data_IF_965626171480
#
_entry.id   IF_965626171480
#
_cell.length_a   1.000
_cell.length_b   1.000
_cell.length_c   1.000
_cell.angle_alpha   90.00
_cell.angle_beta   90.00
_cell.angle_gamma   90.00
#
_symmetry.space_group_name_H-M   'P 1'
#
loop_
_entity.id
_entity.type
_entity.pdbx_description
1 polymer ?
#
# COMPACT_ATOMS: atom_id res chain seq x y z
N UNK A 1 13.83 3.41 -0.47
CA UNK A 1 13.91 3.13 0.62
C UNK A 1 15.10 1.95 0.77
N UNK A 2 16.32 1.25 1.83
CA UNK A 2 16.46 0.23 1.15
C UNK A 2 16.25 -0.85 2.64
N UNK A 3 16.19 -1.59 1.53
CA UNK A 3 16.16 -3.17 2.53
C UNK A 3 17.35 -4.23 1.84
N UNK A 4 17.57 -4.70 2.78
CA UNK A 4 18.55 -6.00 2.98
C UNK A 4 18.01 -7.47 2.64
N UNK A 5 18.23 -7.76 1.76
CA UNK A 5 17.79 -9.28 1.31
C UNK A 5 18.28 -10.71 2.35
N UNK A 6 17.38 -11.25 2.67
CA UNK A 6 18.23 -12.39 3.13
C UNK A 6 17.14 -13.74 3.10
N UNK A 7 18.04 -14.83 3.28
CA UNK A 7 17.74 -15.97 2.66
C UNK A 7 17.45 -16.46 1.22
N UNK A 8 18.38 -15.82 0.60
CA UNK A 8 18.55 -15.71 -1.23
C UNK A 8 18.99 -16.98 -1.43
N UNK A 9 18.50 -17.53 -2.67
CA UNK A 9 18.77 -18.84 -2.98
C UNK A 9 19.98 -19.17 -4.06
N UNK A 10 19.94 -17.96 -4.65
CA UNK A 10 20.83 -17.88 -5.69
C UNK A 10 21.54 -16.39 -5.68
N UNK A 11 22.84 -16.46 -6.17
CA UNK A 11 23.22 -14.86 -6.47
C UNK A 11 22.69 -14.42 -8.02
N UNK A 12 22.31 -15.63 -8.82
CA UNK A 12 22.08 -14.88 -10.03
C UNK A 12 20.83 -14.34 -9.97
N UNK A 13 20.56 -13.28 -11.19
CA UNK A 13 19.05 -12.54 -11.14
C UNK A 13 18.15 -13.74 -11.84
N UNK A 14 18.67 -14.33 -12.99
CA UNK A 14 17.53 -14.99 -13.82
C UNK A 14 17.22 -16.46 -12.93
N UNK A 15 17.75 -16.85 -12.56
CA UNK A 15 17.41 -17.92 -11.41
C UNK A 15 16.89 -17.64 -10.36
N UNK A 16 16.72 -16.16 -9.88
CA UNK A 16 16.03 -16.14 -8.93
C UNK A 16 15.11 -15.64 -9.42
N UNK A 17 14.69 -15.07 -10.42
CA UNK A 17 13.35 -14.60 -11.11
C UNK A 17 12.80 -15.95 -11.72
N UNK A 18 13.13 -16.79 -11.99
CA UNK A 18 12.43 -18.28 -12.04
C UNK A 18 12.07 -18.82 -10.71
N UNK A 19 13.02 -18.64 -10.16
CA UNK A 19 12.44 -19.14 -8.57
C UNK A 19 11.28 -18.54 -8.22
N UNK A 20 10.94 -17.06 -8.27
CA UNK A 20 9.78 -16.33 -8.07
C UNK A 20 8.60 -16.48 -9.10
N UNK A 21 9.15 -16.99 -9.88
CA UNK A 21 7.67 -17.59 -10.81
C UNK A 21 7.38 -18.71 -10.79
N UNK A 22 8.18 -19.55 -9.71
CA UNK A 22 7.48 -20.79 -9.68
C UNK A 22 7.18 -20.80 -8.32
N UNK A 23 6.68 -19.63 -7.28
CA UNK A 23 6.01 -19.05 -6.11
C UNK A 23 6.67 -19.04 -4.85
N UNK A 24 8.03 -18.14 -5.36
CA UNK A 24 9.13 -17.63 -4.64
C UNK A 24 8.81 -16.52 -4.26
N UNK A 25 8.95 -15.75 -2.95
CA UNK A 25 8.19 -14.28 -2.58
C UNK A 25 9.37 -13.58 -2.03
N UNK A 26 9.52 -12.37 -1.41
CA UNK A 26 10.08 -11.41 -0.35
C UNK A 26 9.01 -10.75 0.52
N UNK A 27 9.14 -11.56 1.24
CA UNK A 27 8.22 -10.75 2.97
C UNK A 27 9.30 -9.98 3.90
N UNK A 28 8.31 -8.80 4.26
CA UNK A 28 9.09 -8.01 5.45
C UNK A 28 8.07 -8.60 6.65
N UNK A 29 8.25 -8.47 7.60
CA UNK A 29 7.88 -8.65 8.89
C UNK A 29 7.51 -7.45 9.66
N UNK A 30 6.66 -6.52 10.18
CA UNK A 30 7.14 -5.69 10.75
C UNK A 30 7.08 -5.82 12.49
N UNK A 31 7.82 -5.31 13.30
CA UNK A 31 8.04 -5.36 14.60
C UNK A 31 8.25 -4.14 15.38
N UNK A 32 7.74 -4.03 16.16
CA UNK A 32 8.03 -3.34 17.36
C UNK A 32 9.13 -3.25 18.65
N UNK A 33 10.03 -2.31 18.65
CA UNK A 33 10.87 -2.51 19.59
C UNK A 33 10.61 -1.59 20.88
N UNK A 34 10.04 -1.30 21.83
CA UNK A 34 9.56 -1.15 22.94
C UNK A 34 10.51 -0.75 24.15
N UNK A 35 10.90 0.52 24.37
CA UNK A 35 10.97 0.97 25.97
C UNK A 35 10.59 1.72 26.71
N UNK A 36 9.75 0.96 27.73
CA UNK A 36 8.97 2.22 28.76
C UNK A 36 8.35 2.64 28.09
N UNK A 37 8.69 3.98 27.55
CA UNK A 37 7.44 5.28 27.07
C UNK A 37 7.57 5.09 25.30
N UNK A 38 8.80 5.01 24.91
CA UNK A 38 8.95 4.84 23.44
C UNK A 38 8.80 3.44 22.62
N UNK A 39 8.34 3.95 21.32
CA UNK A 39 7.79 2.09 20.91
C UNK A 39 8.43 2.97 19.02
N UNK A 40 9.63 2.34 18.89
CA UNK A 40 10.11 2.35 17.69
C UNK A 40 9.45 1.02 16.85
N UNK A 41 8.80 1.78 15.55
CA UNK A 41 8.57 0.44 14.57
C UNK A 41 9.75 0.25 13.75
N UNK A 42 9.85 -1.00 13.15
CA UNK A 42 10.72 -1.65 12.47
C UNK A 42 10.30 -2.52 11.33
N UNK A 43 11.14 -2.80 10.65
CA UNK A 43 10.78 -3.74 9.56
C UNK A 43 12.07 -4.61 9.30
N UNK A 44 11.45 -5.85 9.29
CA UNK A 44 12.77 -6.83 8.87
C UNK A 44 13.08 -6.74 7.40
N UNK A 45 14.09 -6.98 7.24
CA UNK A 45 15.01 -7.60 6.06
C UNK A 45 14.02 -7.87 4.99
N UNK A 46 13.77 -7.45 4.09
CA UNK A 46 13.30 -8.67 2.80
C UNK A 46 13.90 -9.89 2.56
N UNK A 47 12.85 -11.31 3.65
CA UNK A 47 13.13 -12.56 3.59
C UNK A 47 12.60 -13.02 2.64
N UNK A 48 13.75 -13.57 1.63
CA UNK A 48 13.06 -14.98 0.32
C UNK A 48 12.11 -16.25 1.09
N UNK A 49 10.99 -16.02 0.92
CA UNK A 49 10.71 -16.94 1.48
C UNK A 49 10.35 -18.38 -0.07
N UNK A 50 10.87 -19.47 0.04
CA UNK A 50 10.34 -20.67 -1.07
C UNK A 50 8.62 -20.94 -0.69
N UNK A 51 8.68 -20.72 0.30
CA UNK A 51 6.78 -21.64 0.29
C UNK A 51 6.57 -21.27 1.87
N UNK A 52 5.31 -22.22 2.28
CA UNK A 52 4.82 -21.90 3.25
C UNK A 52 5.71 -22.72 4.59
N UNK A 53 6.16 -23.24 4.64
CA UNK A 53 7.35 -24.14 5.78
C UNK A 53 8.15 -22.86 6.26
N UNK A 54 8.63 -22.12 5.20
CA UNK A 54 9.58 -20.54 5.29
C UNK A 54 8.96 -19.63 5.90
N UNK A 55 7.74 -19.60 5.23
CA UNK A 55 6.87 -18.66 5.82
C UNK A 55 6.34 -18.78 7.37
N UNK A 56 6.07 -20.05 7.77
CA UNK A 56 5.56 -20.22 9.14
C UNK A 56 6.78 -19.79 10.13
N UNK A 57 8.17 -20.82 9.73
CA UNK A 57 9.44 -20.10 10.58
C UNK A 57 9.53 -18.82 10.89
N UNK A 58 10.06 -18.17 9.70
CA UNK A 58 10.09 -16.73 9.84
C UNK A 58 8.79 -15.84 10.49
N UNK A 59 7.58 -16.05 10.92
CA UNK A 59 6.69 -15.52 11.03
C UNK A 59 6.73 -15.91 12.62
N UNK A 60 6.98 -16.90 13.11
CA UNK A 60 6.76 -16.89 14.35
C UNK A 60 8.24 -16.52 15.09
N UNK A 61 9.37 -15.80 14.48
CA UNK A 61 9.88 -15.73 15.14
C UNK A 61 9.99 -14.61 15.21
N UNK A 62 9.30 -13.51 14.03
CA UNK A 62 8.87 -12.29 14.23
C UNK A 62 7.66 -11.98 15.81
N UNK A 63 7.38 -12.76 15.26
CA UNK A 63 5.60 -13.07 16.79
C UNK A 63 6.84 -13.11 18.21
N UNK A 64 7.75 -14.23 18.16
CA UNK A 64 8.47 -14.08 19.22
C UNK A 64 9.00 -12.64 19.52
N UNK A 65 9.77 -11.59 18.45
CA UNK A 65 10.42 -10.41 18.74
C UNK A 65 9.70 -9.51 18.89
N UNK A 66 8.30 -9.46 18.71
CA UNK A 66 7.00 -8.64 19.09
C UNK A 66 6.95 -8.91 20.95
N UNK A 67 6.33 -10.28 20.71
CA UNK A 67 6.63 -10.35 22.31
C UNK A 67 7.10 -10.27 23.39
N UNK A 68 8.84 -10.09 23.41
CA UNK A 68 10.09 -9.93 23.31
C UNK A 68 10.27 -8.20 23.88
N UNK A 69 10.21 -7.79 22.66
CA UNK A 69 10.46 -6.04 22.82
C UNK A 69 9.53 -5.00 22.50
N UNK A 70 7.44 -5.58 21.80
CA UNK A 70 7.13 -4.77 21.75
C UNK A 70 6.31 -4.25 23.08
N UNK A 71 6.04 -5.40 23.70
CA UNK A 71 4.97 -5.25 24.69
C UNK A 71 5.54 -4.25 26.42
N UNK A 72 6.53 -3.71 25.84
CA UNK A 72 7.10 -2.80 27.11
C UNK A 72 6.87 -1.74 27.47
N UNK A 73 6.45 -0.74 26.07
CA UNK A 73 5.02 0.00 25.99
C UNK A 73 4.07 0.11 26.73
N UNK A 74 3.71 0.73 27.90
CA UNK A 74 2.12 0.79 28.62
C UNK A 74 2.18 1.94 28.52
N UNK A 75 0.88 2.43 28.17
CA UNK A 75 -0.03 1.55 27.11
C UNK A 75 -0.11 1.41 25.37
N UNK A 76 0.62 2.43 25.63
CA UNK A 76 0.48 2.62 23.49
C UNK A 76 1.21 1.72 22.72
N UNK A 77 2.23 0.25 23.54
CA UNK A 77 2.96 -0.03 22.60
C UNK A 77 2.26 -1.30 22.72
N UNK A 78 1.00 -1.52 23.64
CA UNK A 78 0.54 -2.83 23.11
C UNK A 78 -0.74 -2.96 22.19
N UNK A 79 -1.12 -1.87 22.09
CA UNK A 79 -2.40 -1.58 21.32
C UNK A 79 -1.28 -1.90 19.40
N UNK A 80 -0.20 -1.39 19.61
CA UNK A 80 0.31 -1.57 18.20
C UNK A 80 1.02 -2.80 18.12
N UNK A 81 1.79 -3.60 18.86
CA UNK A 81 1.89 -4.43 18.88
C UNK A 81 0.65 -5.66 18.36
N UNK A 82 -0.59 -5.68 18.77
CA UNK A 82 -1.58 -6.47 18.57
C UNK A 82 -1.95 -6.33 16.47
N UNK A 83 -1.33 -4.90 16.04
CA UNK A 83 -1.52 -4.66 14.89
C UNK A 83 -0.42 -5.39 14.29
N UNK A 84 0.69 -5.55 14.46
CA UNK A 84 1.72 -6.16 13.83
C UNK A 84 1.79 -7.75 14.02
N UNK A 85 1.58 -8.04 15.38
CA UNK A 85 0.78 -9.51 15.20
C UNK A 85 0.32 -10.28 14.49
N UNK A 86 -0.74 -9.40 13.95
CA UNK A 86 -2.22 -9.51 13.30
C UNK A 86 -1.69 -9.57 12.10
N UNK A 87 -0.58 -8.87 11.45
CA UNK A 87 -0.07 -8.29 10.01
C UNK A 87 0.92 -9.80 9.92
N UNK A 88 1.54 -10.18 10.90
CA UNK A 88 2.78 -11.21 10.85
C UNK A 88 2.07 -12.26 10.66
N UNK A 89 0.79 -12.42 11.09
CA UNK A 89 -0.05 -14.02 11.18
C UNK A 89 -0.76 -13.96 9.88
N UNK A 90 -0.96 -12.57 9.25
CA UNK A 90 -1.44 -13.07 7.76
C UNK A 90 -0.70 -13.18 6.65
N UNK A 91 0.61 -12.97 6.89
CA UNK A 91 1.84 -13.59 6.41
C UNK A 91 3.07 -12.87 5.66
N UNK A 92 2.52 -11.14 6.26
CA UNK A 92 3.60 -10.30 6.58
C UNK A 92 3.31 -9.55 5.21
N UNK A 93 3.87 -8.55 4.94
CA UNK A 93 4.00 -8.24 3.90
C UNK A 93 4.92 -8.07 2.58
N UNK A 94 4.12 -8.28 1.34
CA UNK A 94 4.94 -9.13 0.40
C UNK A 94 5.20 -7.86 -0.96
N UNK A 95 6.72 -7.42 -0.48
CA UNK A 95 7.80 -6.85 -1.45
C UNK A 95 8.29 -6.92 -2.38
N UNK A 96 7.65 -8.27 -2.84
CA UNK A 96 8.21 -9.09 -4.47
C UNK A 96 8.61 -8.26 -5.56
N UNK A 97 7.26 -7.32 -5.89
CA UNK A 97 7.23 -6.92 -7.22
C UNK A 97 8.24 -5.27 -6.90
N UNK A 98 8.06 -4.90 -5.88
CA UNK A 98 8.78 -4.02 -5.40
C UNK A 98 10.24 -3.96 -5.35
N UNK A 99 10.70 -5.14 -4.90
CA UNK A 99 11.99 -5.68 -4.91
C UNK A 99 12.73 -5.77 -6.30
N UNK A 100 12.14 -6.81 -7.24
CA UNK A 100 12.32 -7.16 -8.62
C UNK A 100 12.75 -6.42 -9.54
N UNK A 101 11.89 -4.81 -9.37
CA UNK A 101 11.38 -3.98 -10.16
C UNK A 101 12.51 -2.75 -10.02
N UNK A 102 13.38 -3.16 -8.57
CA UNK A 102 14.91 -1.95 -8.41
C UNK A 102 15.98 -2.98 -8.21
N UNK A 103 16.10 -4.44 -8.03
CA UNK A 103 16.89 -5.18 -7.86
C UNK A 103 17.98 -5.78 -9.17
N UNK A 104 19.06 -5.15 -9.18
CA UNK A 104 20.01 -5.47 -10.27
C UNK A 104 20.75 -6.45 -9.61
N UNK A 105 21.58 -7.29 -10.90
CA UNK A 105 22.64 -8.01 -10.54
C UNK A 105 23.93 -7.80 -9.25
N UNK A 106 24.51 -6.55 -9.53
CA UNK A 106 25.08 -6.37 -8.00
C UNK A 106 24.44 -5.94 -6.98
N UNK A 107 22.83 -5.75 -6.86
CA UNK A 107 22.24 -5.08 -5.74
C UNK A 107 22.48 -6.32 -5.08
N UNK A 108 22.03 -7.26 -5.74
CA UNK A 108 21.74 -8.64 -5.64
C UNK A 108 23.42 -9.47 -4.58
N UNK A 109 24.41 -9.20 -5.39
CA UNK A 109 25.62 -9.73 -5.14
C UNK A 109 25.96 -8.91 -3.64
N UNK A 110 25.75 -7.51 -3.58
CA UNK A 110 25.75 -6.73 -2.05
C UNK A 110 24.42 -7.41 -1.05
N UNK A 111 23.34 -7.90 -1.60
CA UNK A 111 22.67 -8.32 -0.50
C UNK A 111 21.62 -7.13 0.02
N UNK A 112 21.70 -5.94 -0.94
CA UNK A 112 21.04 -4.30 -0.20
C UNK A 112 19.96 -4.06 -1.85
N UNK A 113 18.92 -4.18 -1.72
CA UNK A 113 18.31 -3.13 -2.57
C UNK A 113 17.86 -1.34 -2.24
N UNK A 114 17.88 -1.01 -3.05
CA UNK A 114 17.29 0.39 -2.79
C UNK A 114 16.59 1.25 -3.73
N UNK A 115 14.99 0.67 -3.39
CA UNK A 115 13.72 0.95 -3.41
C UNK A 115 13.36 2.35 -4.38
N UNK A 116 14.06 3.02 -5.43
CA UNK A 116 13.52 4.14 -6.03
C UNK A 116 12.55 4.03 -6.64
N UNK A 117 11.87 2.69 -7.26
CA UNK A 117 10.60 2.74 -7.60
C UNK A 117 10.10 1.88 -6.79
N UNK A 118 8.58 2.37 -6.56
CA UNK A 118 7.39 1.61 -6.08
C UNK A 118 6.44 1.42 -7.15
N UNK A 119 5.88 -0.21 -6.98
CA UNK A 119 4.79 -0.35 -7.47
C UNK A 119 3.27 -0.20 -7.23
N UNK A 120 3.20 -0.17 -5.52
CA UNK A 120 2.54 0.05 -4.92
C UNK A 120 2.55 1.84 -4.15
N UNK A 121 2.18 2.68 -5.23
CA UNK A 121 2.08 4.35 -5.02
C UNK A 121 0.91 4.35 -4.36
N UNK A 122 -0.60 3.28 -4.44
CA UNK A 122 -1.31 3.90 -4.04
C UNK A 122 -2.06 2.58 -2.28
N UNK A 123 -2.15 3.55 -1.24
CA UNK A 123 -2.69 2.66 -0.34
C UNK A 123 -4.54 2.86 -0.34
N UNK A 124 -5.00 1.23 0.03
CA UNK A 124 -6.20 1.59 0.33
C UNK A 124 -6.54 2.42 1.27
N UNK A 125 -8.17 3.58 1.12
CA UNK A 125 -8.94 3.98 2.16
C UNK A 125 -9.25 2.93 3.17
N UNK A 126 -9.25 3.39 4.49
CA UNK A 126 -9.97 2.83 5.66
C UNK A 126 -11.35 2.88 5.47
N UNK A 127 -11.91 1.89 6.14
CA UNK A 127 -13.44 1.15 5.82
C UNK A 127 -14.29 2.90 6.17
N UNK A 128 -13.82 3.45 7.40
CA UNK A 128 -14.55 4.65 7.53
C UNK A 128 -14.65 5.82 6.54
N UNK A 129 -13.54 6.34 5.39
CA UNK A 129 -13.18 6.94 4.38
C UNK A 129 -14.18 6.41 3.42
N UNK A 130 -14.63 5.24 2.97
CA UNK A 130 -14.98 4.63 2.01
C UNK A 130 -16.68 5.01 2.05
N UNK A 131 -17.29 5.16 3.75
CA UNK A 131 -18.60 5.23 4.09
C UNK A 131 -18.73 6.69 3.72
N UNK A 132 -17.68 8.01 3.95
CA UNK A 132 -18.20 8.88 3.85
C UNK A 132 -17.62 9.49 2.54
N UNK A 133 -17.57 8.54 1.61
CA UNK A 133 -17.12 8.42 -0.15
C UNK A 133 -18.40 8.43 -0.39
N UNK A 134 -19.12 7.23 -0.29
CA UNK A 134 -20.38 6.78 -0.19
C UNK A 134 -21.46 7.56 0.12
N UNK A 135 -21.68 8.12 0.83
CA UNK A 135 -22.43 9.19 1.49
C UNK A 135 -22.28 10.75 0.37
N UNK A 136 -21.37 10.50 -0.54
CA UNK A 136 -21.18 12.09 -1.30
C UNK A 136 -21.87 11.27 -2.25
N UNK A 137 -22.65 10.13 -2.86
CA UNK A 137 -23.12 9.47 -3.73
C UNK A 137 -24.46 10.33 -4.13
N UNK A 138 -25.05 10.76 -2.35
CA UNK A 138 -26.14 11.57 -2.97
C UNK A 138 -26.46 12.86 -3.36
N UNK A 139 -24.94 13.22 -3.99
CA UNK A 139 -24.73 14.74 -3.77
C UNK A 139 -24.54 14.88 -5.49
N UNK A 140 -23.83 14.38 -6.17
CA UNK A 140 -23.13 13.97 -7.47
C UNK A 140 -24.29 14.11 -8.90
N UNK A 141 -24.57 15.07 -9.31
CA UNK A 141 -25.53 15.37 -9.96
C UNK A 141 -25.93 13.81 -10.69
N UNK A 142 -26.93 14.10 -11.63
CA UNK A 142 -27.75 12.64 -12.66
C UNK A 142 -26.95 12.42 -13.57
N UNK A 143 -25.72 12.90 -14.00
CA UNK A 143 -25.63 12.78 -15.34
C UNK A 143 -24.22 12.24 -15.24
N UNK A 144 -23.29 11.43 -14.11
CA UNK A 144 -22.36 10.74 -13.83
C UNK A 144 -22.77 9.64 -14.15
N UNK A 145 -22.92 8.04 -15.12
CA UNK A 145 -23.40 6.91 -14.59
C UNK A 145 -22.56 6.12 -13.79
N UNK A 146 -21.00 6.07 -13.74
CA UNK A 146 -20.37 5.36 -12.61
C UNK A 146 -19.35 5.92 -12.28
N UNK A 147 -19.02 6.70 -11.43
CA UNK A 147 -17.39 7.45 -10.85
C UNK A 147 -16.66 6.04 -10.11
N UNK A 148 -15.32 5.54 -10.74
CA UNK A 148 -14.56 5.20 -10.54
C UNK A 148 -13.57 5.40 -9.68
N UNK A 149 -13.98 5.30 -7.83
CA UNK A 149 -12.96 5.80 -6.78
C UNK A 149 -12.29 4.98 -6.54
N UNK A 150 -10.73 5.83 -6.29
CA UNK A 150 -9.30 5.05 -5.83
C UNK A 150 -8.41 6.08 -5.13
N UNK A 151 -8.57 5.71 -3.85
CA UNK A 151 -7.94 6.99 -2.88
C UNK A 151 -6.33 6.27 -2.56
N UNK A 152 -5.89 7.29 -2.18
CA UNK A 152 -4.38 7.59 -1.37
C UNK A 152 -3.00 7.65 -2.21
N UNK A 153 -1.92 8.88 -3.17
CA UNK A 153 -0.76 8.53 -3.34
C UNK A 153 -0.10 9.59 -2.36
N UNK A 154 1.02 8.29 -1.50
CA UNK A 154 2.11 8.99 -0.58
C UNK A 154 3.00 9.95 -1.34
N UNK A 155 2.99 10.93 -1.43
CA UNK A 155 3.98 11.88 -1.73
C UNK A 155 4.97 11.60 -0.57
N UNK A 156 6.28 10.54 -1.21
CA UNK A 156 6.94 10.44 -0.18
C UNK A 156 8.29 11.22 0.05
N UNK A 157 8.69 11.76 1.19
CA UNK A 157 10.51 12.46 1.18
C UNK A 157 10.78 13.72 2.11
N UNK A 158 9.64 14.03 1.86
CA UNK A 158 10.73 15.80 2.59
C UNK A 158 9.37 16.87 3.08
N UNK A 159 7.70 16.92 2.64
CA UNK A 159 6.21 17.55 3.15
C UNK A 159 5.39 16.09 2.85
N UNK A 160 5.07 15.96 4.83
CA UNK A 160 4.05 15.07 4.62
C UNK A 160 2.57 16.17 4.06
N UNK A 161 2.18 15.66 3.00
CA UNK A 161 0.81 16.08 2.19
C UNK A 161 0.88 14.46 1.50
N UNK A 162 -0.93 14.20 1.99
CA UNK A 162 -1.31 12.96 1.69
C UNK A 162 -2.08 13.67 0.45
N UNK A 163 -2.04 13.03 -0.80
CA UNK A 163 -2.65 13.53 -1.87
C UNK A 163 -3.96 12.35 -2.14
N UNK A 164 -4.88 12.92 -2.55
CA UNK A 164 -6.00 11.47 -2.84
C UNK A 164 -6.67 11.38 -4.18
N UNK A 165 -6.20 10.47 -5.29
CA UNK A 165 -6.45 10.44 -6.48
C UNK A 165 -8.00 9.62 -6.07
N UNK A 166 -8.93 10.44 -7.89
CA UNK A 166 -9.64 9.90 -7.84
C UNK A 166 -9.89 9.92 -9.16
N UNK A 167 -10.77 8.58 -9.38
CA UNK A 167 -10.79 8.49 -10.88
C UNK A 167 -12.30 8.66 -11.39
N UNK A 168 -12.86 9.37 -12.39
CA UNK A 168 -13.91 9.33 -12.77
C UNK A 168 -14.26 8.77 -14.28
N UNK A 169 -15.42 8.00 -14.11
CA UNK A 169 -15.32 7.42 -15.67
C UNK A 169 -17.05 8.20 -16.05
N UNK A 170 -16.76 9.04 -16.78
CA UNK A 170 -17.80 9.97 -16.92
C UNK A 170 -18.69 9.86 -18.59
N UNK A 171 -19.84 9.33 -18.97
CA UNK A 171 -20.16 9.08 -20.27
C UNK A 171 -20.16 10.45 -21.23
N UNK A 172 -20.23 11.69 -20.32
CA UNK A 172 -19.96 13.19 -20.94
C UNK A 172 -19.00 13.39 -20.68
N UNK A 173 -18.50 14.47 -21.27
CA UNK A 173 -17.09 14.97 -20.94
C UNK A 173 -16.34 15.45 -19.90
N UNK A 174 -15.25 14.93 -19.37
CA UNK A 174 -15.03 14.59 -18.22
C UNK A 174 -15.02 16.43 -17.72
N UNK A 175 -14.65 17.71 -18.68
CA UNK A 175 -14.55 18.59 -18.03
C UNK A 175 -15.75 19.47 -17.77
N UNK A 176 -17.21 18.56 -17.99
CA UNK A 176 -18.09 19.30 -17.59
C UNK A 176 -18.63 18.45 -16.07
N UNK A 177 -18.10 17.00 -16.13
CA UNK A 177 -18.92 16.47 -14.61
C UNK A 177 -17.83 16.53 -13.48
N UNK A 178 -16.00 16.95 -13.70
CA UNK A 178 -15.19 17.34 -12.89
C UNK A 178 -15.82 18.45 -11.66
N UNK A 179 -16.16 19.65 -12.36
CA UNK A 179 -16.47 20.97 -11.23
C UNK A 179 -17.32 20.83 -10.06
N UNK A 180 -18.38 19.28 -10.70
CA UNK A 180 -19.56 19.72 -9.30
C UNK A 180 -19.27 18.20 -8.51
N UNK A 181 -18.36 17.32 -9.28
CA UNK A 181 -18.15 16.17 -8.46
C UNK A 181 -16.69 17.03 -7.33
N UNK A 182 -15.95 17.40 -7.88
CA UNK A 182 -15.18 17.83 -7.12
C UNK A 182 -15.76 19.25 -5.40
N UNK A 183 -16.87 19.78 -5.92
CA UNK A 183 -17.95 20.29 -4.80
C UNK A 183 -18.27 19.18 -4.18
N UNK A 184 -18.60 18.41 -4.59
CA UNK A 184 -19.25 17.49 -3.91
C UNK A 184 -18.47 16.69 -2.78
N UNK A 185 -17.25 15.94 -3.54
CA UNK A 185 -16.51 15.99 -2.25
C UNK A 185 -15.88 16.59 -1.43
N UNK A 186 -15.58 17.90 -1.80
CA UNK A 186 -14.98 18.99 -0.93
C UNK A 186 -16.22 19.44 -0.34
N UNK A 187 -17.50 19.38 -0.07
CA UNK A 187 -18.61 19.32 0.98
C UNK A 187 -18.60 18.76 2.05
N UNK A 188 -17.79 17.16 2.13
CA UNK A 188 -18.19 15.97 2.51
C UNK A 188 -16.32 16.13 3.55
N UNK A 189 -15.45 16.42 2.64
CA UNK A 189 -14.12 16.31 3.19
C UNK A 189 -13.71 17.93 3.59
N UNK A 190 -12.33 17.26 4.50
CA UNK A 190 -12.15 18.64 4.99
C UNK A 190 -11.28 19.87 3.43
N UNK A 191 -11.47 20.82 3.84
CA UNK A 191 -11.08 21.49 2.53
C UNK A 191 -9.54 21.96 2.48
N UNK A 192 -8.75 21.26 3.68
CA UNK A 192 -7.33 20.96 3.84
C UNK A 192 -7.07 19.81 3.05
N UNK A 193 -7.67 18.93 2.67
CA UNK A 193 -6.92 17.49 1.65
C UNK A 193 -7.16 17.75 0.22
N UNK A 194 -5.78 17.64 -0.61
CA UNK A 194 -6.33 17.94 -1.74
C UNK A 194 -6.83 16.57 -2.12
N UNK A 195 -7.37 16.73 -3.37
CA UNK A 195 -7.82 15.67 -4.36
C UNK A 195 -7.12 16.17 -5.60
N UNK A 196 -6.76 14.96 -5.99
CA UNK A 196 -6.72 14.92 -7.88
C UNK A 196 -7.70 13.76 -8.54
N UNK A 197 -7.98 14.92 -9.47
CA UNK A 197 -9.33 14.00 -10.13
C UNK A 197 -8.58 13.64 -11.79
N UNK A 198 -8.75 12.40 -12.54
CA UNK A 198 -8.41 11.16 -12.89
C UNK A 198 -9.61 11.37 -14.33
N UNK A 199 -9.54 11.61 -15.80
CA UNK A 199 -10.11 10.71 -16.35
C UNK A 199 -9.97 9.40 -16.25
N UNK A 200 -10.81 8.38 -16.53
CA UNK A 200 -10.75 7.46 -16.64
C UNK A 200 -11.14 6.60 -18.31
N UNK A 201 -11.10 7.67 -18.75
CA UNK A 201 -11.23 7.06 -20.24
C UNK A 201 -10.12 7.69 -21.05
N UNK A 202 -9.43 8.35 -20.38
CA UNK A 202 -7.44 9.05 -20.93
C UNK A 202 -6.79 7.50 -20.82
N UNK A 203 -5.71 7.96 -21.33
CA UNK A 203 -4.61 7.14 -21.78
C UNK A 203 -3.67 7.77 -21.04
N UNK A 204 -3.62 7.49 -19.74
CA UNK A 204 -2.83 8.15 -18.66
C UNK A 204 -1.99 7.37 -17.99
N UNK A 205 -0.85 7.51 -17.45
CA UNK A 205 0.04 6.74 -16.26
C UNK A 205 -1.06 6.66 -15.47
N UNK A 206 -1.68 7.77 -14.38
CA UNK A 206 -2.26 7.65 -13.42
C UNK A 206 -4.21 6.84 -13.90
N UNK A 207 -4.71 7.01 -14.85
CA UNK A 207 -5.67 5.93 -15.45
C UNK A 207 -5.57 5.04 -15.33
N UNK A 208 -4.27 4.07 -15.80
CA UNK A 208 -3.80 2.72 -15.94
C UNK A 208 -3.53 2.37 -14.93
N UNK A 209 -2.60 3.02 -13.36
CA UNK A 209 -2.85 2.54 -12.74
C UNK A 209 -4.03 2.49 -11.44
N UNK A 210 -4.78 3.22 -11.79
CA UNK A 210 -5.92 3.38 -11.16
C UNK A 210 -6.91 2.16 -11.54
N UNK A 211 -6.64 1.60 -12.60
CA UNK A 211 -7.41 0.62 -13.25
C UNK A 211 -6.88 -0.76 -12.89
N UNK A 212 -5.16 -1.14 -12.45
CA UNK A 212 -4.56 -2.04 -11.90
C UNK A 212 -4.85 -2.39 -10.57
N UNK A 213 -4.73 -0.81 -9.68
CA UNK A 213 -4.76 -1.12 -8.07
C UNK A 213 -5.83 -0.55 -7.67
N UNK A 214 -7.23 -0.23 -8.41
CA UNK A 214 -8.19 0.85 -7.48
C UNK A 214 -8.86 -0.22 -7.06
N UNK A 215 -9.83 0.63 -6.53
CA UNK A 215 -11.20 -0.19 -5.93
C UNK A 215 -12.45 0.62 -6.78
N UNK A 216 -13.21 -0.15 -7.48
CA UNK A 216 -14.08 -0.36 -8.10
C UNK A 216 -15.48 0.27 -7.28
N UNK A 217 -15.99 1.57 -7.07
CA UNK A 217 -16.84 1.57 -6.46
C UNK A 217 -18.24 1.60 -7.40
N UNK A 218 -19.24 0.93 -7.58
CA UNK A 218 -20.12 1.27 -8.39
C UNK A 218 -21.41 2.20 -7.99
N UNK A 219 -21.92 3.35 -8.30
CA UNK A 219 -23.37 3.84 -7.85
C UNK A 219 -24.28 3.56 -8.75
N UNK A 220 -25.11 2.87 -7.78
CA UNK A 220 -26.39 2.73 -8.94
C UNK A 220 -27.12 3.91 -9.12
N UNK A 221 -27.39 4.06 -10.34
CA UNK A 221 -28.88 5.03 -10.41
C UNK A 221 -29.83 4.40 -10.68
N UNK A 222 -30.47 5.24 -9.60
CA UNK A 222 -31.52 5.19 -9.17
C UNK A 222 -32.88 6.44 -10.38
#
# INVERSE_FOLDING_TARGET
MVYRLVNLPTHQLQDLEEKIQRGGRFVVFPYAISFLVVTMQQLSPAIYISGDKDLNFFARKYVRKNYQYGLWAIPWGIIKTFDYLKAIREGGLDVTEDIMLNLTQENLYREEVLLNRHKTVLKHPEPEEIKSLKRTKNIAPNHASVPYLVWVLFKCSKRRRTLFLLGIAADEAFELAEPSFREAVYSQFYKRIPFLFVDMNSVSDWSTLLKEQGIPIQCNLF
#
